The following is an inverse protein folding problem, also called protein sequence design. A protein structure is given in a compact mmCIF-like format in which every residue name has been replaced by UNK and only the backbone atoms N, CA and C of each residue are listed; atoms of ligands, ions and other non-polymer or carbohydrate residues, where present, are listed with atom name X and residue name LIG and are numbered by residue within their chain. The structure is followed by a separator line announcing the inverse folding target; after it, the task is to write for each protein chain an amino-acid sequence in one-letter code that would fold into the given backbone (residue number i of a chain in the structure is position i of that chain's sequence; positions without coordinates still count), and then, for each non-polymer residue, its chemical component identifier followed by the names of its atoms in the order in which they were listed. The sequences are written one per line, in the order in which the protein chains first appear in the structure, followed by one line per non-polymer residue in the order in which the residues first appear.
data_IF_543345034586
#
_entry.id   IF_543345034586
#
_cell.length_a   1.000
_cell.length_b   1.000
_cell.length_c   1.000
_cell.angle_alpha   90.00
_cell.angle_beta   90.00
_cell.angle_gamma   90.00
#
_symmetry.space_group_name_H-M   'P 1'
#
loop_
_entity.id
_entity.type
_entity.pdbx_description
1 polymer ?
#
# COMPACT_ATOMS: atom_id res chain seq x y z
N UNK A 1 -20.83 -17.93 -7.48
CA UNK A 1 -21.44 -16.37 -7.35
C UNK A 1 -20.18 -15.65 -6.98
N UNK A 2 -19.87 -14.36 -7.99
CA UNK A 2 -19.09 -13.31 -8.24
C UNK A 2 -18.92 -12.33 -6.64
N UNK A 3 -18.16 -12.52 -5.95
CA UNK A 3 -17.95 -11.87 -4.60
C UNK A 3 -17.66 -10.18 -4.47
N UNK A 4 -18.42 -9.98 -4.33
CA UNK A 4 -18.45 -8.24 -4.36
C UNK A 4 -17.58 -7.45 -3.96
N UNK A 5 -16.75 -7.19 -4.63
CA UNK A 5 -15.73 -5.99 -3.72
C UNK A 5 -16.17 -4.51 -3.17
N UNK A 6 -16.02 -4.22 -2.09
CA UNK A 6 -16.47 -3.45 -1.22
C UNK A 6 -15.54 -2.02 -1.44
N UNK A 7 -16.17 -0.74 -1.43
CA UNK A 7 -14.77 0.23 -1.81
C UNK A 7 -15.67 1.40 -1.02
N UNK A 8 -14.52 2.07 -0.17
CA UNK A 8 -14.82 3.28 0.88
C UNK A 8 -13.75 4.75 0.16
N UNK A 9 -14.68 5.67 0.62
CA UNK A 9 -13.14 7.17 0.61
C UNK A 9 -13.02 7.42 1.97
N UNK A 10 -12.76 6.53 3.17
CA UNK A 10 -12.07 6.53 3.76
C UNK A 10 -10.79 5.28 4.30
N UNK A 11 -10.02 5.79 4.59
CA UNK A 11 -9.02 4.37 5.44
C UNK A 11 -9.39 4.09 6.02
N UNK A 12 -9.24 2.27 5.67
CA UNK A 12 -9.87 1.51 7.25
C UNK A 12 -8.66 1.35 8.04
N UNK A 13 -7.07 1.37 7.81
CA UNK A 13 -6.42 1.64 8.64
C UNK A 13 -5.46 2.64 9.39
N UNK A 14 -5.27 3.12 10.01
CA UNK A 14 -4.54 4.33 10.58
C UNK A 14 -3.16 4.15 10.31
N UNK A 15 -2.95 5.30 9.19
CA UNK A 15 -1.59 5.51 8.58
C UNK A 15 -0.51 5.44 9.68
N UNK A 16 -0.59 5.42 10.39
CA UNK A 16 0.68 6.02 11.43
C UNK A 16 0.93 4.83 11.82
N UNK A 17 -0.09 3.76 12.25
CA UNK A 17 0.03 2.28 12.66
C UNK A 17 0.48 1.55 11.78
N UNK A 18 0.61 1.65 10.07
CA UNK A 18 1.28 0.92 9.51
C UNK A 18 2.57 1.51 9.12
N UNK A 19 3.00 2.98 9.08
CA UNK A 19 4.08 3.12 9.37
C UNK A 19 5.26 2.91 10.41
N UNK A 20 4.48 2.54 11.66
CA UNK A 20 5.34 1.98 12.86
C UNK A 20 5.44 0.86 12.57
N UNK A 21 4.68 -0.09 12.23
CA UNK A 21 4.57 -1.50 12.08
C UNK A 21 5.75 -1.32 10.76
N UNK A 22 6.00 -1.08 9.47
CA UNK A 22 6.67 -0.88 8.61
C UNK A 22 7.87 -0.26 8.68
N UNK A 23 8.09 0.19 9.42
CA UNK A 23 9.65 0.78 10.29
C UNK A 23 10.33 -0.14 10.71
N UNK A 24 10.17 -1.30 10.88
CA UNK A 24 10.50 -2.57 11.45
C UNK A 24 10.59 -3.81 11.27
N UNK A 25 11.54 -4.09 10.42
CA UNK A 25 12.26 -5.48 9.95
C UNK A 25 11.21 -6.71 10.34
N UNK A 26 10.74 -6.82 11.66
CA UNK A 26 10.25 -8.16 11.66
C UNK A 26 8.58 -8.10 12.04
N UNK A 27 8.31 -7.43 11.42
CA UNK A 27 7.00 -6.63 10.86
C UNK A 27 6.48 -6.24 10.03
N UNK A 28 7.34 -5.67 9.08
CA UNK A 28 7.18 -5.24 7.54
C UNK A 28 6.95 -6.49 6.85
N UNK A 29 6.14 -6.21 6.02
CA UNK A 29 6.14 -7.03 4.71
C UNK A 29 5.79 -6.70 3.44
N UNK A 30 6.80 -7.51 1.94
CA UNK A 30 7.06 -6.74 0.95
C UNK A 30 6.72 -7.72 0.46
N UNK A 31 5.27 -7.37 -0.63
CA UNK A 31 5.09 -8.49 -1.61
C UNK A 31 6.14 -8.45 -3.00
N UNK A 32 6.13 -10.11 -3.54
CA UNK A 32 7.20 -9.90 -5.05
C UNK A 32 7.01 -8.94 -5.79
N UNK A 33 5.36 -8.81 -5.47
CA UNK A 33 4.77 -7.43 -6.66
C UNK A 33 5.17 -6.56 -6.40
N UNK A 34 4.81 -5.78 -4.93
CA UNK A 34 5.13 -4.36 -4.56
C UNK A 34 6.94 -4.78 -5.11
N UNK A 35 7.73 -5.19 -4.70
CA UNK A 35 9.12 -5.43 -4.76
C UNK A 35 9.78 -5.08 -6.47
N UNK A 36 9.20 -5.86 -6.90
CA UNK A 36 9.27 -5.84 -8.21
C UNK A 36 8.67 -4.27 -9.07
N UNK A 37 7.59 -4.23 -8.62
CA UNK A 37 7.09 -2.67 -9.36
C UNK A 37 8.01 -1.58 -8.42
N UNK A 38 8.54 -1.40 -7.24
CA UNK A 38 9.45 -0.20 -6.84
C UNK A 38 10.80 -0.52 -7.63
N UNK A 39 11.29 -1.71 -7.87
CA UNK A 39 12.88 -1.97 -8.69
C UNK A 39 12.14 -1.42 -9.96
N UNK A 40 11.27 -1.34 -10.58
CA UNK A 40 10.72 -0.69 -11.86
C UNK A 40 11.02 0.57 -11.89
N UNK A 41 10.78 1.09 -10.70
CA UNK A 41 10.73 3.00 -11.01
C UNK A 41 11.93 3.23 -10.07
N UNK A 42 12.66 2.61 -9.77
CA UNK A 42 14.09 2.82 -9.70
C UNK A 42 14.49 2.93 -7.77
N UNK A 43 13.39 1.99 -7.07
CA UNK A 43 13.55 2.12 -5.38
C UNK A 43 13.92 0.31 -5.31
N UNK A 44 15.42 0.54 -5.31
CA UNK A 44 15.82 -0.93 -5.59
C UNK A 44 16.13 -1.55 -3.81
N UNK A 45 16.24 -0.94 -2.93
CA UNK A 45 16.72 -1.00 -1.84
C UNK A 45 15.03 -1.23 -0.30
N UNK A 46 15.21 -1.75 0.55
CA UNK A 46 14.04 -2.22 1.55
C UNK A 46 13.93 -0.50 2.23
N UNK A 47 14.98 0.00 1.72
CA UNK A 47 15.47 1.30 2.80
C UNK A 47 14.66 2.46 1.76
N UNK A 48 14.68 2.61 0.22
CA UNK A 48 14.27 3.24 -0.32
C UNK A 48 12.73 3.53 -0.08
N UNK A 49 11.72 2.16 -0.14
CA UNK A 49 10.62 1.35 -0.14
C UNK A 49 9.88 2.48 1.17
N UNK A 50 10.94 2.35 2.33
CA UNK A 50 10.82 2.89 3.69
C UNK A 50 10.17 4.23 3.50
N UNK A 51 11.58 4.83 3.03
CA UNK A 51 11.47 6.27 2.85
C UNK A 51 10.12 6.95 1.86
N UNK A 52 9.39 5.98 0.97
CA UNK A 52 8.31 6.33 0.48
C UNK A 52 7.73 6.38 1.14
N UNK A 53 7.09 4.94 1.96
CA UNK A 53 5.89 4.92 2.84
C UNK A 53 6.30 5.88 4.00
N UNK A 54 7.13 6.68 4.65
CA UNK A 54 7.34 7.13 5.31
C UNK A 54 7.00 8.56 4.82
N UNK A 55 6.81 8.86 3.60
CA UNK A 55 6.31 10.32 3.31
C UNK A 55 4.73 10.39 2.76
N UNK A 56 4.31 9.23 3.02
CA UNK A 56 2.77 9.03 3.22
C UNK A 56 2.04 10.11 3.69
N UNK A 57 0.82 10.63 3.43
CA UNK A 57 -0.05 11.43 4.39
C UNK A 57 -1.18 11.20 3.96
N UNK A 58 -2.41 11.69 4.64
CA UNK A 58 -4.06 11.66 4.23
C UNK A 58 -4.35 12.04 3.01
N UNK A 59 -3.62 12.83 2.75
CA UNK A 59 -4.00 13.41 1.39
C UNK A 59 -3.37 13.24 0.43
N UNK A 60 -2.79 12.05 0.25
CA UNK A 60 -2.21 10.71 -0.50
C UNK A 60 -3.82 9.67 -0.51
N UNK A 61 -4.05 9.65 0.15
CA UNK A 61 -5.13 8.46 0.39
C UNK A 61 -6.36 8.58 -1.17
N UNK A 62 -6.13 7.27 -1.37
CA UNK A 62 -7.07 7.09 -2.69
C UNK A 62 -8.69 6.94 -2.33
N UNK A 63 -8.58 5.58 -1.91
CA UNK A 63 -9.71 4.68 -1.80
C UNK A 63 -9.22 3.28 -0.83
N UNK A 64 -10.06 2.79 0.01
CA UNK A 64 -10.06 1.67 0.67
C UNK A 64 -10.74 0.67 0.21
N UNK A 65 -10.42 -0.86 -0.35
CA UNK A 65 -11.16 -1.92 -1.24
C UNK A 65 -11.11 -2.98 -0.13
N UNK A 66 -11.73 -4.09 -0.47
CA UNK A 66 -11.95 -5.61 -0.10
C UNK A 66 -11.11 -6.05 -1.27
N UNK A 67 -10.33 -6.80 -0.62
CA UNK A 67 -10.31 -8.33 -1.77
C UNK A 67 -11.00 -9.11 -2.68
N UNK A 68 -10.42 -9.53 -3.37
CA UNK A 68 -11.74 -10.42 -3.90
C UNK A 68 -12.22 -12.05 -3.58
N UNK A 69 -11.04 -12.36 -2.49
CA UNK A 69 -10.76 -13.44 -1.55
C UNK A 69 -11.61 -13.62 -0.50
N UNK A 70 -11.54 -12.51 0.22
CA UNK A 70 -12.04 -12.15 1.58
C UNK A 70 -12.75 -10.62 1.58
N UNK A 71 -13.88 -10.20 1.96
CA UNK A 71 -14.68 -8.75 2.49
C UNK A 71 -13.97 -8.50 3.53
N UNK A 72 -13.04 -9.32 4.66
CA UNK A 72 -12.70 -8.96 5.88
C UNK A 72 -11.18 -8.59 6.01
N UNK A 73 -10.66 -8.34 4.77
CA UNK A 73 -9.17 -7.86 4.47
C UNK A 73 -9.76 -6.69 3.55
N UNK A 74 -9.40 -5.65 3.55
CA UNK A 74 -9.22 -4.26 3.33
C UNK A 74 -7.49 -4.07 2.34
N UNK A 75 -8.03 -3.03 1.95
CA UNK A 75 -6.58 -2.41 1.18
C UNK A 75 -6.79 -1.36 1.05
N UNK A 76 -5.80 -0.38 1.49
CA UNK A 76 -5.84 1.34 1.73
C UNK A 76 -5.06 1.66 0.26
N UNK A 77 -5.30 2.46 -0.73
CA UNK A 77 -4.77 2.66 -2.07
C UNK A 77 -4.30 3.95 -1.41
N UNK A 78 -3.06 4.40 -1.92
CA UNK A 78 -2.32 5.78 -1.83
C UNK A 78 -1.65 6.51 -3.65
N UNK A 79 -1.83 7.58 -3.73
CA UNK A 79 -1.37 8.32 -4.85
C UNK A 79 -0.08 9.29 -3.88
N UNK A 80 1.14 8.73 -4.36
CA UNK A 80 2.28 9.45 -4.60
C UNK A 80 2.95 9.81 -5.03
N UNK A 81 3.40 11.55 -4.83
CA UNK A 81 4.53 12.22 -6.40
C UNK A 81 5.70 11.95 -5.56
N UNK A 82 6.73 11.31 -6.26
CA UNK A 82 8.20 11.69 -5.90
C UNK A 82 8.70 11.99 -6.87
N UNK A 83 8.70 13.45 -7.03
CA UNK A 83 9.44 13.75 -8.04
C UNK A 83 9.08 14.00 -9.29
N UNK A 84 9.39 13.55 -10.56
CA UNK A 84 8.75 13.08 -11.59
C UNK A 84 8.07 12.03 -11.47
N UNK A 85 8.23 10.99 -10.33
CA UNK A 85 7.34 9.69 -10.32
C UNK A 85 6.11 9.85 -9.85
N UNK A 86 4.65 9.27 -10.53
CA UNK A 86 3.46 9.46 -9.72
C UNK A 86 3.17 7.29 -9.21
N UNK A 87 3.19 7.31 -8.07
CA UNK A 87 3.02 6.24 -7.59
C UNK A 87 2.00 5.70 -7.22
N UNK A 88 1.30 4.67 -7.47
CA UNK A 88 0.19 4.20 -7.07
C UNK A 88 0.55 2.51 -6.04
N UNK A 89 0.35 2.77 -4.74
CA UNK A 89 0.77 2.23 -3.46
C UNK A 89 -0.49 1.64 -2.79
N UNK A 90 -0.30 0.35 -2.73
CA UNK A 90 -1.53 -0.25 -1.80
C UNK A 90 -1.06 -0.91 -0.67
N UNK A 91 -1.87 -0.61 0.32
CA UNK A 91 -1.17 -1.30 2.14
C UNK A 91 -2.08 -2.22 2.36
N UNK A 92 -1.95 -3.43 3.26
CA UNK A 92 -3.08 -3.42 4.02
C UNK A 92 -1.82 -4.00 5.67
N UNK A 93 -2.98 -4.03 6.69
CA UNK A 93 -2.32 -5.12 8.15
C UNK A 93 -2.20 -6.32 7.71
N UNK A 94 -1.91 -7.33 8.44
CA UNK A 94 -2.15 -8.51 8.25
C UNK A 94 -3.82 -8.58 9.34
N UNK A 95 -4.31 -9.55 9.25
CA UNK A 95 -5.29 -10.23 9.86
C UNK A 95 -5.38 -9.72 11.31
N UNK A 96 -4.48 -10.67 11.85
CA UNK A 96 -3.88 -10.00 13.45
C UNK A 96 -3.75 -8.66 13.72
N UNK A 97 -3.49 -7.75 12.84
CA UNK A 97 -2.99 -6.58 12.86
C UNK A 97 -1.75 -6.57 13.39
N UNK A 98 -0.59 -7.04 13.61
CA UNK A 98 0.60 -7.23 13.94
C UNK A 98 1.65 -6.81 13.06
N UNK A 99 1.45 -6.90 11.63
CA UNK A 99 2.27 -6.75 10.30
C UNK A 99 1.93 -5.65 9.40
N UNK A 100 2.44 -4.86 8.74
CA UNK A 100 2.23 -3.84 7.54
C UNK A 100 2.77 -4.72 6.37
N UNK A 101 2.21 -4.89 5.31
CA UNK A 101 2.25 -5.36 4.29
C UNK A 101 1.79 -4.80 2.78
N UNK A 102 3.57 -4.30 2.28
CA UNK A 102 3.26 -3.72 1.04
C UNK A 102 2.55 -4.36 -0.25
N UNK A 103 1.38 -4.11 -0.72
CA UNK A 103 0.37 -5.45 -1.65
C UNK A 103 1.09 -4.80 -2.86
N UNK A 104 1.52 -3.71 -3.14
CA UNK A 104 1.81 -3.15 -4.92
C UNK A 104 2.22 -2.06 -4.53
N UNK A 105 3.58 -1.26 -5.19
CA UNK A 105 4.06 -0.35 -5.62
C UNK A 105 4.60 -0.03 -6.71
N UNK A 106 4.18 0.85 -7.33
CA UNK A 106 4.16 0.65 -9.01
C UNK A 106 3.67 2.18 -10.00
N UNK A 107 4.12 2.38 -10.75
CA UNK A 107 3.84 3.32 -11.65
C UNK A 107 2.20 3.77 -11.53
N UNK A 108 1.91 4.65 -11.17
CA UNK A 108 0.23 5.25 -11.29
C UNK A 108 0.33 5.81 -12.95
N UNK A 109 -0.47 4.63 -13.63
CA UNK A 109 -0.87 5.38 -15.24
C UNK A 109 -1.45 6.06 -15.57
N UNK A 110 -2.64 6.40 -14.14
CA UNK A 110 -3.66 6.99 -13.92
C UNK A 110 -4.78 6.44 -14.92
N UNK A 111 -4.88 5.38 -14.92
CA UNK A 111 -6.47 4.41 -15.26
C UNK A 111 -6.69 4.02 -13.51
N UNK A 112 -7.80 4.73 -13.38
CA UNK A 112 -8.32 4.01 -12.12
C UNK A 112 -8.93 2.47 -12.81
N UNK A 113 -8.20 1.33 -12.11
CA UNK A 113 -9.06 -0.24 -12.70
C UNK A 113 -8.11 -0.44 -13.94
#
# INVERSE_FOLDING_TARGET
MIQKISEKRRPHYELSLFKELFSNAKTRQITQIAHKGAASEGYMTVEDIENVIEQLGSKHFYKSMTTYHSHEIWQDVYHYQDGDKKLYIKIQLSVDRDKAVLIQMKRDEGSDE
#
